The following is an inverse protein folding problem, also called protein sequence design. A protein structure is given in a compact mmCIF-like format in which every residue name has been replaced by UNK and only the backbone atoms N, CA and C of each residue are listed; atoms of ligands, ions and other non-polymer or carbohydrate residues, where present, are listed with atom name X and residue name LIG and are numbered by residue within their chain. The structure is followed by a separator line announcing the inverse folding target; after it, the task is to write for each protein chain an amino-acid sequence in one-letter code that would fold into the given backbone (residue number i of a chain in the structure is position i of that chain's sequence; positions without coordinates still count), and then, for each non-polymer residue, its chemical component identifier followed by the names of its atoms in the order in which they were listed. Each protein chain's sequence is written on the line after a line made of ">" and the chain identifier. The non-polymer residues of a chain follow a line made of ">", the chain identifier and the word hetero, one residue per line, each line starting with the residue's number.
data_IF_894809210519
#
_entry.id   IF_894809210519
#
_cell.length_a   1.000
_cell.length_b   1.000
_cell.length_c   1.000
_cell.angle_alpha   90.00
_cell.angle_beta   90.00
_cell.angle_gamma   90.00
#
_symmetry.space_group_name_H-M   'P 1'
#
loop_
_entity.id
_entity.type
_entity.pdbx_description
1 polymer ?
#
# COMPACT_ATOMS: atom_id res chain seq x y z
N UNK A 1 29.03 -5.08 -9.77
CA UNK A 1 27.71 -5.10 -9.12
C UNK A 1 27.33 -4.59 -10.54
N UNK A 2 26.23 -5.55 -11.18
CA UNK A 2 25.64 -5.03 -12.08
C UNK A 2 24.41 -4.08 -12.32
N UNK A 3 24.88 -2.83 -12.80
CA UNK A 3 23.80 -1.20 -12.87
C UNK A 3 22.41 -2.15 -13.86
N UNK A 4 21.41 -2.53 -13.66
CA UNK A 4 20.48 -3.22 -14.16
C UNK A 4 19.55 -1.90 -14.78
N UNK A 5 20.00 -0.39 -14.42
CA UNK A 5 19.69 0.74 -15.10
C UNK A 5 20.28 1.94 -15.09
N UNK A 6 20.51 2.33 -16.35
CA UNK A 6 21.41 3.78 -16.47
C UNK A 6 20.51 4.07 -16.19
N UNK A 7 21.13 5.83 -15.95
CA UNK A 7 20.12 7.17 -15.40
C UNK A 7 19.36 7.65 -16.45
N UNK A 8 19.93 7.44 -17.75
CA UNK A 8 19.37 7.91 -19.11
C UNK A 8 17.70 7.25 -19.18
N UNK A 9 17.66 6.04 -17.92
CA UNK A 9 16.06 5.19 -18.79
C UNK A 9 15.51 5.75 -17.71
N UNK A 10 15.47 6.89 -16.68
CA UNK A 10 14.95 7.00 -15.53
C UNK A 10 13.92 7.69 -15.64
N UNK A 11 13.88 8.67 -16.74
CA UNK A 11 12.83 9.28 -17.41
C UNK A 11 11.64 8.77 -18.32
N UNK A 12 12.28 7.83 -19.00
CA UNK A 12 11.62 7.16 -19.72
C UNK A 12 10.27 6.10 -19.06
N UNK A 13 10.67 5.76 -17.69
CA UNK A 13 10.33 4.95 -16.83
C UNK A 13 9.24 5.69 -16.27
N UNK A 14 9.59 6.74 -15.64
CA UNK A 14 8.24 8.08 -14.68
C UNK A 14 7.55 8.12 -16.46
N UNK A 15 7.73 8.26 -17.21
CA UNK A 15 7.17 8.40 -18.30
C UNK A 15 5.60 7.00 -18.49
N UNK A 16 6.38 6.17 -18.26
CA UNK A 16 5.47 4.89 -18.07
C UNK A 16 4.81 4.66 -17.11
N UNK A 17 5.45 4.91 -16.00
CA UNK A 17 4.10 4.93 -14.64
C UNK A 17 3.47 6.39 -15.21
N UNK A 18 3.52 7.50 -15.63
CA UNK A 18 2.46 8.38 -15.76
C UNK A 18 1.52 8.07 -16.91
N UNK A 19 2.11 7.18 -18.05
CA UNK A 19 1.36 6.47 -19.01
C UNK A 19 0.42 5.69 -18.48
N UNK A 20 0.44 4.71 -17.28
CA UNK A 20 -0.03 3.95 -16.62
C UNK A 20 -1.13 4.51 -16.15
N UNK A 21 -1.21 5.73 -15.42
CA UNK A 21 -1.89 6.45 -14.64
C UNK A 21 -2.91 7.10 -15.34
N UNK A 22 -2.76 7.71 -16.79
CA UNK A 22 -3.39 8.10 -17.64
C UNK A 22 -4.42 6.70 -18.30
N UNK A 23 -4.01 5.99 -18.70
CA UNK A 23 -5.12 4.66 -19.15
C UNK A 23 -5.86 4.07 -17.96
N UNK A 24 -5.34 4.21 -16.65
CA UNK A 24 -6.09 3.78 -15.73
C UNK A 24 -7.34 4.87 -15.35
N UNK A 25 -6.85 6.11 -15.08
CA UNK A 25 -7.78 7.33 -15.31
C UNK A 25 -8.82 7.39 -16.12
N UNK A 26 -8.78 7.04 -17.04
CA UNK A 26 -9.37 7.15 -18.84
C UNK A 26 -10.71 5.93 -18.20
N UNK A 27 -9.96 4.73 -18.36
CA UNK A 27 -10.95 3.88 -17.76
C UNK A 27 -11.67 4.07 -16.26
N UNK A 28 -11.15 4.36 -15.21
CA UNK A 28 -11.82 4.85 -14.23
C UNK A 28 -13.08 5.64 -14.27
N UNK A 29 -12.21 6.75 -15.38
CA UNK A 29 -13.78 7.77 -15.65
C UNK A 29 -14.72 7.44 -16.69
N UNK A 30 -14.62 6.27 -17.16
CA UNK A 30 -15.71 5.81 -17.17
C UNK A 30 -16.24 4.49 -16.48
N UNK A 31 -16.23 4.57 -15.41
CA UNK A 31 -16.46 3.34 -14.44
C UNK A 31 -17.47 4.48 -13.81
N UNK A 32 -16.88 5.64 -13.66
CA UNK A 32 -17.89 6.75 -13.28
C UNK A 32 -18.85 7.29 -13.77
N UNK A 33 -19.14 7.16 -15.12
CA UNK A 33 -20.25 6.92 -15.62
C UNK A 33 -21.52 6.14 -16.02
N UNK A 34 -20.51 5.00 -15.34
CA UNK A 34 -21.56 3.55 -15.59
C UNK A 34 -21.01 2.50 -16.72
N UNK A 35 -20.00 2.83 -17.03
CA UNK A 35 -19.39 1.95 -18.28
C UNK A 35 -18.42 1.06 -17.70
N UNK A 36 -18.75 -0.10 -17.57
CA UNK A 36 -17.63 -1.09 -17.12
C UNK A 36 -17.45 -2.04 -18.67
N UNK A 37 -16.64 -1.76 -19.32
CA UNK A 37 -16.62 -2.88 -20.53
C UNK A 37 -15.66 -4.17 -19.80
N UNK A 38 -14.72 -4.33 -19.28
CA UNK A 38 -14.40 -5.35 -18.51
C UNK A 38 -15.16 -6.07 -17.07
N UNK A 39 -16.66 -5.41 -17.28
CA UNK A 39 -17.03 -6.47 -16.23
C UNK A 39 -16.60 -6.93 -14.93
N UNK A 40 -15.84 -6.29 -13.98
CA UNK A 40 -15.41 -6.05 -12.96
C UNK A 40 -16.25 -6.16 -12.10
N UNK A 41 -15.97 -6.94 -10.71
CA UNK A 41 -16.90 -7.18 -9.30
C UNK A 41 -16.52 -5.32 -9.08
N UNK A 42 -17.81 -5.02 -9.33
CA UNK A 42 -18.05 -3.54 -8.94
C UNK A 42 -18.56 -3.76 -6.99
N UNK A 43 -18.24 -4.41 -6.40
CA UNK A 43 -18.49 -4.10 -5.06
C UNK A 43 -19.07 -2.78 -4.19
N UNK A 44 -18.01 -1.83 -4.87
CA UNK A 44 -18.73 -0.63 -4.24
C UNK A 44 -19.04 0.46 -5.15
N UNK A 45 -20.00 -0.16 -5.83
CA UNK A 45 -21.01 0.46 -7.02
C UNK A 45 -20.28 1.22 -8.01
N UNK A 46 -20.80 0.77 -8.90
CA UNK A 46 -20.78 1.19 -10.70
C UNK A 46 -21.01 2.82 -10.71
N UNK A 47 -20.62 3.63 -10.88
CA UNK A 47 -20.72 4.97 -11.33
C UNK A 47 -20.97 5.68 -9.46
N UNK A 48 -20.25 5.05 -8.83
CA UNK A 48 -20.22 5.74 -7.31
C UNK A 48 -19.36 5.83 -6.87
N UNK A 49 -17.86 5.03 -6.93
CA UNK A 49 -16.79 4.74 -6.44
C UNK A 49 -15.62 3.82 -7.71
N UNK A 50 -15.05 4.79 -8.97
CA UNK A 50 -14.18 3.90 -9.39
C UNK A 50 -12.93 2.98 -8.70
N UNK A 51 -12.84 2.07 -9.36
CA UNK A 51 -11.79 1.49 -8.87
C UNK A 51 -10.45 1.37 -10.27
N UNK A 52 -11.06 1.46 -11.29
CA UNK A 52 -10.35 1.00 -12.54
C UNK A 52 -9.86 -0.50 -12.87
N UNK A 53 -8.72 -0.79 -12.95
CA UNK A 53 -8.29 -2.53 -13.21
C UNK A 53 -7.63 -2.98 -12.09
N UNK A 54 -7.49 -1.95 -10.49
CA UNK A 54 -7.47 -1.97 -9.43
C UNK A 54 -7.97 -3.11 -8.33
N UNK A 55 -9.36 -2.98 -8.68
CA UNK A 55 -10.00 -4.19 -7.67
C UNK A 55 -10.71 -3.88 -6.35
N UNK A 56 -10.18 -2.52 -6.19
CA UNK A 56 -10.76 -1.73 -5.35
C UNK A 56 -10.59 -0.09 -5.14
N UNK A 57 -11.50 0.54 -4.95
CA UNK A 57 -11.32 2.23 -5.01
C UNK A 57 -9.71 2.76 -4.19
N UNK A 58 -9.79 2.20 -3.29
CA UNK A 58 -8.87 2.60 -2.37
C UNK A 58 -7.13 2.04 -2.69
N UNK A 59 -7.38 1.26 -3.50
CA UNK A 59 -5.80 1.26 -4.30
C UNK A 59 -5.84 1.46 -5.17
N UNK A 60 -6.70 1.74 -6.14
CA UNK A 60 -6.44 2.92 -7.11
C UNK A 60 -6.36 3.97 -6.87
N UNK A 61 -6.30 5.00 -5.56
CA UNK A 61 -6.55 5.94 -4.98
C UNK A 61 -5.29 6.31 -4.69
N UNK A 62 -4.58 4.90 -4.13
CA UNK A 62 -3.17 4.87 -3.66
C UNK A 62 -2.44 5.06 -4.89
N UNK A 63 -2.24 4.26 -5.51
CA UNK A 63 -1.31 4.59 -6.88
C UNK A 63 -1.43 6.00 -7.17
N UNK A 64 -2.93 6.37 -7.83
CA UNK A 64 -2.87 7.64 -8.03
C UNK A 64 -2.01 8.74 -7.04
N UNK A 65 -2.20 9.10 -6.56
CA UNK A 65 -1.30 9.81 -5.05
C UNK A 65 0.01 9.47 -5.04
N UNK A 66 0.63 8.17 -5.73
CA UNK A 66 2.21 7.96 -5.34
C UNK A 66 2.49 8.50 -6.95
N UNK A 67 1.85 8.50 -7.98
CA UNK A 67 2.00 9.56 -9.28
C UNK A 67 1.87 10.98 -9.28
N UNK A 68 1.67 11.47 -8.24
CA UNK A 68 1.63 12.64 -8.01
C UNK A 68 2.96 13.76 -7.92
N UNK A 69 3.70 13.11 -6.96
CA UNK A 69 5.32 13.63 -6.87
C UNK A 69 5.96 13.26 -8.32
N UNK A 70 5.56 12.55 -9.12
CA UNK A 70 6.58 12.23 -10.60
C UNK A 70 5.89 13.52 -11.24
N UNK A 71 4.60 13.74 -11.78
CA UNK A 71 3.73 14.48 -12.23
C UNK A 71 4.71 15.75 -11.70
N UNK A 72 4.48 16.13 -10.53
CA UNK A 72 5.24 17.67 -10.37
C UNK A 72 6.10 17.67 -10.46
N UNK A 73 7.15 16.92 -10.64
CA UNK A 73 8.79 16.52 -11.41
C UNK A 73 8.43 17.19 -12.56
N UNK A 74 7.83 16.89 -13.55
CA UNK A 74 8.11 16.55 -15.05
C UNK A 74 7.01 18.13 -15.48
N UNK A 75 6.31 18.43 -14.55
CA UNK A 75 5.83 19.93 -14.42
C UNK A 75 7.17 20.75 -14.65
N UNK A 76 7.65 20.48 -13.43
CA UNK A 76 9.28 21.82 -13.50
C UNK A 76 10.31 21.73 -14.60
N UNK A 77 10.62 20.23 -15.08
CA UNK A 77 11.76 19.78 -16.22
C UNK A 77 11.09 20.16 -17.31
N UNK A 78 9.93 19.95 -17.68
CA UNK A 78 9.41 20.13 -19.00
C UNK A 78 9.40 21.02 -19.64
N UNK A 79 9.76 21.44 -20.95
CA UNK A 79 9.10 22.63 -21.76
C UNK A 79 7.56 22.46 -21.88
N UNK A 80 6.86 21.16 -22.15
CA UNK A 80 5.32 20.78 -22.19
C UNK A 80 4.60 20.87 -20.61
N UNK A 81 4.79 21.65 -19.69
CA UNK A 81 4.30 21.91 -18.57
C UNK A 81 2.97 21.91 -18.08
N UNK A 82 2.22 22.58 -19.32
CA UNK A 82 0.73 22.31 -19.30
C UNK A 82 0.09 21.29 -19.50
N UNK A 83 0.62 20.08 -19.90
CA UNK A 83 0.07 18.37 -20.43
C UNK A 83 0.42 18.09 -18.75
N UNK A 84 1.03 18.18 -18.34
CA UNK A 84 1.79 17.20 -17.46
C UNK A 84 0.55 17.92 -15.87
N UNK A 85 -0.19 19.48 -15.98
CA UNK A 85 -0.97 19.81 -15.73
C UNK A 85 -2.48 19.96 -15.65
N UNK A 86 -2.88 19.19 -17.10
CA UNK A 86 -3.78 18.56 -17.29
C UNK A 86 -4.41 17.31 -16.65
N UNK A 87 -2.98 16.54 -16.84
CA UNK A 87 -2.51 15.27 -16.20
C UNK A 87 -2.41 15.16 -14.73
N UNK A 88 -2.37 15.91 -14.15
CA UNK A 88 -2.65 16.56 -12.59
C UNK A 88 -3.98 16.47 -12.26
N UNK A 89 -4.76 17.46 -12.75
CA UNK A 89 -6.12 17.73 -12.70
C UNK A 89 -7.05 16.20 -12.83
N UNK A 90 -6.70 15.40 -14.07
CA UNK A 90 -7.34 14.19 -14.11
C UNK A 90 -6.87 13.31 -13.17
N UNK A 91 -6.07 12.98 -12.80
CA UNK A 91 -5.56 12.28 -11.50
C UNK A 91 -6.11 12.81 -10.16
N UNK A 92 -6.41 13.99 -9.67
CA UNK A 92 -6.51 14.54 -8.79
C UNK A 92 -8.64 14.60 -8.46
N UNK A 93 -9.23 14.61 -9.79
CA UNK A 93 -10.18 14.20 -10.25
C UNK A 93 -10.86 13.25 -10.09
N UNK A 94 -9.91 12.15 -10.51
CA UNK A 94 -9.91 10.50 -10.11
C UNK A 94 -10.12 10.40 -8.76
N UNK A 95 -9.15 10.61 -7.76
CA UNK A 95 -8.53 10.72 -6.57
C UNK A 95 -9.84 11.17 -5.50
N UNK A 96 -10.85 12.08 -6.14
CA UNK A 96 -11.67 12.47 -5.73
C UNK A 96 -13.18 11.36 -5.70
N UNK A 97 -13.02 11.08 -7.06
CA UNK A 97 -14.22 9.93 -7.60
C UNK A 97 -14.18 8.78 -6.58
N UNK A 98 -13.01 8.50 -6.04
CA UNK A 98 -12.75 7.62 -5.54
C UNK A 98 -12.88 7.34 -4.30
N UNK A 99 -13.51 8.83 -3.54
CA UNK A 99 -13.81 8.71 -2.03
C UNK A 99 -12.93 8.21 -1.13
N UNK A 100 -11.91 8.09 -1.24
CA UNK A 100 -10.85 6.81 -0.28
C UNK A 100 -9.99 8.31 0.29
N UNK A 101 -10.54 8.25 1.18
CA UNK A 101 -9.91 9.41 2.44
C UNK A 101 -8.39 9.29 2.79
N UNK A 102 -7.66 7.97 3.24
CA UNK A 102 -6.40 7.20 3.28
C UNK A 102 -5.26 8.03 2.42
N UNK A 103 -5.70 7.85 0.93
CA UNK A 103 -4.68 8.80 0.01
C UNK A 103 -4.75 9.99 0.00
N UNK A 104 -6.02 10.80 0.51
CA UNK A 104 -5.98 12.27 1.32
C UNK A 104 -5.03 12.67 2.21
N UNK A 105 -5.03 11.75 3.39
CA UNK A 105 -4.17 12.31 4.28
C UNK A 105 -2.96 11.69 3.92
N UNK A 106 -2.31 10.70 3.47
CA UNK A 106 -1.15 10.96 2.57
C UNK A 106 -0.81 12.00 1.81
N UNK A 107 -1.42 12.53 0.71
CA UNK A 107 -1.51 13.48 0.48
C UNK A 107 -1.12 14.74 1.04
N UNK A 108 -1.79 14.91 2.21
CA UNK A 108 -1.33 16.07 3.36
C UNK A 108 0.09 15.77 3.58
N UNK A 109 0.04 14.64 3.87
CA UNK A 109 1.88 14.68 4.60
C UNK A 109 2.83 15.11 3.38
N UNK A 110 2.21 14.35 2.14
CA UNK A 110 3.32 14.93 0.95
C UNK A 110 3.23 16.23 1.03
N UNK A 111 2.28 17.46 0.97
CA UNK A 111 2.23 18.14 0.98
C UNK A 111 2.56 19.52 1.76
N UNK A 112 2.97 18.80 2.67
CA UNK A 112 3.71 19.53 4.20
C UNK A 112 5.23 19.37 3.92
N UNK A 113 5.71 18.22 3.38
CA UNK A 113 7.13 17.90 3.12
C UNK A 113 7.43 18.46 2.00
N UNK A 114 6.40 18.69 0.79
CA UNK A 114 6.65 19.62 -0.48
C UNK A 114 6.95 20.87 0.13
N UNK A 115 6.17 21.42 0.71
CA UNK A 115 6.04 22.97 1.06
C UNK A 115 7.77 23.14 2.28
N UNK A 116 7.24 22.25 2.89
CA UNK A 116 9.21 23.01 4.04
C UNK A 116 9.63 22.62 3.05
N UNK A 117 10.14 21.90 2.28
CA UNK A 117 11.23 21.84 1.08
C UNK A 117 10.63 23.33 0.27
N UNK A 118 10.51 23.68 -0.12
CA UNK A 118 10.53 24.65 -1.01
C UNK A 118 10.49 26.31 -0.33
N UNK A 119 10.28 26.16 1.34
CA UNK A 119 10.69 27.18 2.24
C UNK A 119 12.15 26.53 2.08
N UNK A 120 12.66 25.66 2.62
CA UNK A 120 13.57 25.17 3.01
C UNK A 120 14.87 25.94 1.55
N UNK A 121 14.31 25.94 0.92
CA UNK A 121 14.97 26.29 -0.86
C UNK A 121 14.59 27.50 -1.46
N UNK A 122 14.27 28.20 -0.28
CA UNK A 122 14.14 29.85 -1.24
C UNK A 122 12.78 30.01 -2.05
N UNK A 123 11.90 28.79 -2.60
CA UNK A 123 11.17 28.27 -3.66
C UNK A 123 9.03 28.46 -3.29
N UNK A 124 9.28 29.19 -1.98
CA UNK A 124 7.88 29.33 -1.44
C UNK A 124 6.73 29.75 -1.91
N UNK A 125 7.45 30.50 -2.83
CA UNK A 125 6.17 31.52 -3.81
C UNK A 125 6.03 31.26 -4.73
N UNK A 126 5.96 29.44 -4.85
CA UNK A 126 5.72 29.12 -6.31
C UNK A 126 4.20 29.19 -6.62
N UNK A 127 3.60 29.46 -7.07
CA UNK A 127 2.00 29.78 -7.28
C UNK A 127 1.68 27.31 -7.17
N UNK A 128 2.26 26.57 -7.94
CA UNK A 128 2.08 25.13 -8.14
C UNK A 128 1.78 24.79 -6.33
N UNK A 129 2.81 25.10 -5.58
CA UNK A 129 2.32 24.88 -4.12
C UNK A 129 1.05 25.01 -3.45
N UNK A 130 0.79 26.16 -3.80
CA UNK A 130 -0.64 26.82 -3.32
C UNK A 130 -1.74 26.05 -4.12
N UNK A 131 -1.20 25.85 -5.07
CA UNK A 131 -2.41 25.21 -5.95
C UNK A 131 -2.77 23.79 -5.49
N UNK A 132 -1.23 23.01 -4.75
CA UNK A 132 -1.79 21.29 -4.52
C UNK A 132 -2.26 21.61 -3.34
N UNK A 133 -1.85 22.83 -2.53
CA UNK A 133 -2.76 23.23 -1.36
C UNK A 133 -3.93 23.08 -0.97
N UNK A 134 -3.98 24.43 -2.11
CA UNK A 134 -5.51 24.59 -1.85
C UNK A 134 -6.94 23.07 -2.24
N UNK A 135 -6.04 22.35 -3.52
CA UNK A 135 -6.88 21.40 -4.10
C UNK A 135 -7.15 20.51 -2.87
N UNK A 136 -6.05 19.69 -2.17
CA UNK A 136 -5.65 18.98 -1.19
C UNK A 136 -6.84 19.18 0.34
N UNK A 137 -6.36 20.27 0.49
CA UNK A 137 -7.77 21.53 1.56
C UNK A 137 -9.66 21.03 1.13
N UNK A 138 -9.16 21.64 -0.22
CA UNK A 138 -10.86 21.94 -1.09
C UNK A 138 -11.11 20.43 -1.29
N UNK A 139 -10.63 19.75 -1.30
CA UNK A 139 -11.16 18.09 -2.09
C UNK A 139 -11.25 17.66 -0.37
N UNK A 140 -10.16 17.93 0.53
CA UNK A 140 -10.52 17.30 2.18
C UNK A 140 -11.80 18.02 3.00
N UNK A 141 -11.79 19.09 2.75
CA UNK A 141 -13.14 20.23 3.23
C UNK A 141 -14.34 19.68 2.44
N UNK A 142 -13.95 19.85 1.08
CA UNK A 142 -15.53 19.06 0.37
C UNK A 142 -16.16 17.50 0.96
N UNK A 143 -15.38 16.62 0.93
CA UNK A 143 -15.00 15.62 1.19
C UNK A 143 -15.96 15.25 3.03
N UNK A 144 -15.67 16.23 4.06
CA UNK A 144 -15.73 16.31 5.17
C UNK A 144 -17.11 16.76 5.44
N UNK A 145 -17.45 18.12 4.66
CA UNK A 145 -19.04 18.48 4.95
C UNK A 145 -20.06 18.18 3.98
N UNK A 146 -19.78 17.69 3.06
CA UNK A 146 -21.05 17.20 1.36
C UNK A 146 -21.34 16.14 1.50
N UNK A 147 -20.19 15.48 2.13
CA UNK A 147 -20.59 13.67 2.76
C UNK A 147 -21.03 13.20 3.74
N UNK A 148 -22.05 12.87 4.32
CA UNK A 148 -23.12 12.08 4.92
C UNK A 148 -22.08 11.73 6.11
N UNK A 149 -21.84 12.25 6.99
CA UNK A 149 -21.15 12.45 8.54
C UNK A 149 -19.76 12.64 8.20
N UNK A 150 -19.25 13.61 9.04
CA UNK A 150 -18.08 14.05 8.59
C UNK A 150 -17.17 13.21 9.29
N UNK A 151 -15.76 13.35 8.44
CA UNK A 151 -14.67 11.91 8.87
C UNK A 151 -14.63 12.73 10.93
N UNK A 152 -14.32 13.75 11.03
CA UNK A 152 -14.16 14.42 12.30
C UNK A 152 -15.39 13.40 13.59
N UNK A 153 -16.63 13.58 13.13
CA UNK A 153 -17.49 13.83 13.74
C UNK A 153 -17.80 12.06 14.29
N UNK A 154 -17.38 11.13 13.06
CA UNK A 154 -17.32 9.77 13.66
C UNK A 154 -15.91 9.07 14.26
N UNK A 155 -14.74 9.68 13.74
CA UNK A 155 -13.46 9.64 14.85
C UNK A 155 -13.88 9.96 15.95
N UNK A 156 -14.18 11.51 16.60
CA UNK A 156 -14.34 11.67 18.00
C UNK A 156 -15.88 10.54 18.44
N UNK A 157 -16.34 10.46 17.98
CA UNK A 157 -17.32 9.30 18.38
C UNK A 157 -17.12 7.94 18.94
N UNK A 158 -16.37 7.18 17.90
CA UNK A 158 -15.32 6.28 17.94
C UNK A 158 -14.40 5.88 18.84
N UNK A 159 -13.59 7.16 18.86
CA UNK A 159 -12.95 7.60 20.58
C UNK A 159 -13.45 7.38 21.52
N UNK A 160 -14.21 8.24 21.95
CA UNK A 160 -15.02 8.60 22.94
C UNK A 160 -15.92 6.68 23.44
N UNK A 161 -16.07 6.19 22.11
CA UNK A 161 -16.63 4.97 22.63
C UNK A 161 -15.32 3.71 23.01
N UNK A 162 -14.76 3.53 22.56
CA UNK A 162 -13.17 2.82 23.06
C UNK A 162 -12.77 3.48 24.38
N UNK A 163 -12.95 4.86 25.09
CA UNK A 163 -12.50 4.97 26.11
C UNK A 163 -13.63 4.51 27.01
N UNK A 164 -14.70 4.82 26.81
CA UNK A 164 -15.48 4.33 27.53
C UNK A 164 -15.83 2.35 27.55
N UNK A 165 -15.16 1.64 26.79
CA UNK A 165 -15.57 0.38 26.61
C UNK A 165 -16.93 -0.04 26.53
N UNK A 166 -17.93 0.83 25.59
CA UNK A 166 -19.23 0.83 25.39
C UNK A 166 -19.00 0.01 24.26
N UNK A 167 -20.54 -0.53 23.95
CA UNK A 167 -20.40 -1.81 23.06
C UNK A 167 -20.61 -1.05 21.42
N UNK A 168 -19.50 -1.32 21.23
CA UNK A 168 -19.24 -0.58 19.59
C UNK A 168 -19.83 -0.96 18.29
N UNK A 169 -20.96 -1.66 18.83
CA UNK A 169 -21.70 -2.78 17.83
C UNK A 169 -22.19 -2.05 16.20
N UNK A 170 -22.30 -0.73 16.45
CA UNK A 170 -23.03 0.39 15.59
C UNK A 170 -21.99 0.87 14.27
N UNK A 171 -21.69 0.60 13.31
CA UNK A 171 -21.01 1.15 12.38
C UNK A 171 -20.87 2.25 12.84
N UNK A 172 -19.12 2.31 12.11
CA UNK A 172 -18.35 3.61 12.68
C UNK A 172 -16.94 2.81 13.04
N UNK A 173 -17.34 1.62 13.83
CA UNK A 173 -16.08 1.12 14.67
C UNK A 173 -14.91 -0.43 14.10
N UNK A 174 -15.28 -0.83 13.06
CA UNK A 174 -15.36 -2.04 12.34
C UNK A 174 -13.42 -1.95 12.56
N UNK A 175 -12.58 -0.93 12.16
CA UNK A 175 -11.28 -0.82 11.69
C UNK A 175 -10.43 -0.94 13.69
N UNK A 176 -11.84 -0.48 14.21
CA UNK A 176 -10.81 -0.66 15.82
C UNK A 176 -10.53 -1.98 16.23
N UNK A 177 -12.09 -2.21 15.98
CA UNK A 177 -12.11 -3.84 16.61
C UNK A 177 -11.19 -4.92 15.97
N UNK A 178 -10.85 -4.57 14.75
CA UNK A 178 -10.09 -5.28 13.46
C UNK A 178 -8.25 -5.23 14.32
N UNK A 179 -8.53 -3.78 14.45
CA UNK A 179 -6.86 -3.47 15.26
C UNK A 179 -6.50 -3.96 16.32
N UNK A 180 -7.77 -4.20 17.36
CA UNK A 180 -7.49 -4.99 18.99
C UNK A 180 -7.52 -6.66 18.55
N UNK A 181 -8.01 -7.20 17.18
CA UNK A 181 -7.92 -8.23 17.41
C UNK A 181 -6.31 -8.65 16.68
N UNK A 182 -6.04 -8.17 15.91
CA UNK A 182 -4.45 -7.76 15.03
C UNK A 182 -3.47 -7.71 16.50
N UNK A 183 -3.68 -7.25 17.52
CA UNK A 183 -3.13 -6.86 18.82
C UNK A 183 -2.66 -8.29 19.44
N UNK A 184 -4.47 -9.07 19.95
CA UNK A 184 -4.50 -10.20 20.50
C UNK A 184 -3.38 -10.94 19.80
N UNK A 185 -3.61 -11.25 18.11
CA UNK A 185 -2.89 -11.88 17.63
C UNK A 185 -1.13 -11.91 18.00
N UNK A 186 -0.66 -10.33 17.87
CA UNK A 186 0.89 -10.29 17.85
C UNK A 186 1.29 -10.58 19.66
N UNK A 187 0.57 -10.35 20.36
CA UNK A 187 0.59 -10.73 21.93
C UNK A 187 0.38 -12.61 21.57
N UNK A 188 -0.22 -13.26 20.89
CA UNK A 188 0.47 -14.67 21.34
C UNK A 188 1.01 -15.37 19.94
N UNK A 189 1.85 -14.45 19.28
CA UNK A 189 2.82 -14.73 18.25
C UNK A 189 3.80 -13.81 17.96
N UNK A 190 4.26 -12.97 18.87
CA UNK A 190 5.20 -11.94 18.91
C UNK A 190 6.37 -12.27 18.10
N UNK A 191 7.28 -13.66 18.32
CA UNK A 191 8.24 -13.73 17.27
C UNK A 191 8.38 -14.10 16.01
N UNK A 192 7.53 -15.07 15.55
CA UNK A 192 7.21 -15.69 14.30
C UNK A 192 6.05 -15.21 13.73
N UNK A 193 4.94 -14.67 14.42
CA UNK A 193 4.16 -14.20 13.79
C UNK A 193 3.15 -15.71 13.29
N UNK A 194 1.82 -15.17 12.50
CA UNK A 194 1.06 -16.33 12.36
C UNK A 194 1.34 -17.05 10.88
N UNK A 195 2.49 -16.36 9.64
CA UNK A 195 2.58 -16.40 8.63
C UNK A 195 2.08 -15.68 7.64
N UNK A 196 2.39 -15.48 6.61
CA UNK A 196 1.40 -14.35 5.48
C UNK A 196 0.20 -15.09 5.04
N UNK A 197 -0.54 -13.90 4.79
CA UNK A 197 -2.29 -14.49 4.52
C UNK A 197 -2.97 -15.60 5.32
N UNK A 198 -2.43 -15.48 6.67
CA UNK A 198 -3.28 -16.43 7.29
C UNK A 198 -4.23 -15.61 8.56
N UNK A 199 -4.21 -14.57 8.21
CA UNK A 199 -4.88 -13.58 9.36
C UNK A 199 -6.29 -13.64 8.90
N UNK A 200 -7.21 -14.34 8.23
CA UNK A 200 -8.29 -14.98 8.36
C UNK A 200 -8.59 -16.17 9.18
N UNK A 201 -7.78 -17.02 9.14
CA UNK A 201 -8.06 -18.32 10.14
C UNK A 201 -7.26 -17.79 11.49
N UNK A 202 -6.73 -17.06 11.96
CA UNK A 202 -6.22 -16.74 13.40
C UNK A 202 -7.26 -15.81 13.60
N UNK A 203 -7.87 -15.11 13.07
CA UNK A 203 -9.11 -14.35 13.65
C UNK A 203 -10.08 -14.90 14.44
N UNK A 204 -10.17 -16.32 14.04
CA UNK A 204 -11.55 -16.94 13.91
C UNK A 204 -11.45 -17.19 15.95
N UNK A 205 -10.52 -18.08 15.94
CA UNK A 205 -10.69 -17.87 17.89
C UNK A 205 -10.56 -16.56 18.76
N UNK A 206 -10.51 -15.44 18.36
CA UNK A 206 -10.50 -14.69 18.94
C UNK A 206 -12.01 -13.49 19.12
N UNK A 207 -13.03 -14.24 17.99
CA UNK A 207 -13.83 -13.47 17.37
C UNK A 207 -15.36 -14.46 17.96
N UNK A 208 -15.70 -15.75 18.02
CA UNK A 208 -16.40 -16.23 18.20
C UNK A 208 -18.00 -15.08 18.63
N UNK A 209 -17.46 -14.72 19.49
CA UNK A 209 -18.89 -13.91 20.37
C UNK A 209 -19.47 -12.84 19.92
N UNK A 210 -18.46 -12.05 18.64
CA UNK A 210 -18.64 -11.16 17.74
C UNK A 210 -19.46 -11.66 16.62
N UNK A 211 -18.60 -12.78 15.80
CA UNK A 211 -19.80 -13.17 15.17
C UNK A 211 -21.23 -13.62 15.33
N UNK A 212 -21.37 -13.71 16.71
CA UNK A 212 -23.32 -13.22 17.30
C UNK A 212 -23.80 -11.95 17.05
N UNK A 213 -22.51 -11.49 16.90
CA UNK A 213 -23.75 -9.87 16.80
C UNK A 213 -23.14 -9.45 15.07
N UNK A 214 -23.03 -10.24 14.13
CA UNK A 214 -22.89 -10.21 12.74
C UNK A 214 -21.76 -9.53 11.68
N UNK A 215 -20.92 -9.59 12.36
CA UNK A 215 -19.64 -8.80 11.85
C UNK A 215 -18.83 -10.20 11.07
N UNK A 216 -18.35 -10.02 9.70
CA UNK A 216 -18.15 -10.66 8.90
C UNK A 216 -16.57 -10.63 9.20
N UNK A 217 -15.70 -12.28 8.96
CA UNK A 217 -14.20 -12.57 9.19
C UNK A 217 -13.46 -11.56 8.19
N UNK A 218 -12.91 -11.10 8.27
CA UNK A 218 -11.63 -9.96 8.16
C UNK A 218 -10.34 -11.22 7.61
N UNK A 219 -9.72 -10.96 5.78
CA UNK A 219 -8.97 -10.91 5.74
C UNK A 219 -7.42 -10.46 5.75
N UNK A 220 -7.53 -9.24 6.05
CA UNK A 220 -6.74 -8.21 6.46
C UNK A 220 -6.91 -7.25 7.66
N UNK A 221 -5.66 -7.18 8.22
CA UNK A 221 -5.71 -5.39 9.10
C UNK A 221 -6.30 -4.43 9.04
N UNK A 222 -6.34 -4.26 7.50
CA UNK A 222 -5.90 -2.09 6.99
C UNK A 222 -5.08 -1.76 7.81
N UNK A 223 -4.15 -2.05 8.24
CA UNK A 223 -3.23 -1.65 8.74
C UNK A 223 -1.37 -2.35 8.54
N UNK A 224 -0.98 -1.79 7.51
CA UNK A 224 0.38 -2.41 6.99
C UNK A 224 1.33 -2.72 8.64
N UNK A 225 1.76 -2.29 9.27
CA UNK A 225 2.33 -2.21 10.14
C UNK A 225 1.51 -3.08 11.33
N UNK A 226 0.54 -3.05 11.82
CA UNK A 226 -0.16 -4.25 12.36
C UNK A 226 -0.42 -5.66 11.67
N UNK A 227 -0.65 -5.36 9.94
CA UNK A 227 -0.20 -6.38 10.11
C UNK A 227 0.88 -7.35 9.25
N UNK A 228 2.09 -6.95 9.10
CA UNK A 228 3.47 -7.08 9.39
C UNK A 228 3.86 -7.50 10.64
N UNK A 229 3.21 -7.32 11.90
CA UNK A 229 3.58 -7.70 13.52
C UNK A 229 2.89 -9.06 13.47
N UNK A 230 1.74 -9.36 12.91
CA UNK A 230 0.79 -10.46 13.09
C UNK A 230 1.76 -11.61 12.36
N UNK A 231 1.50 -10.91 11.21
CA UNK A 231 2.34 -12.30 10.00
C UNK A 231 3.92 -13.01 10.34
N UNK A 232 4.68 -11.47 10.42
CA UNK A 232 5.97 -11.97 10.40
C UNK A 232 6.82 -11.55 11.65
N UNK A 233 6.08 -11.58 12.79
CA UNK A 233 6.33 -11.01 14.10
C UNK A 233 7.05 -9.66 14.15
N UNK A 234 7.52 -9.64 15.89
CA UNK A 234 8.14 -8.17 15.97
C UNK A 234 9.48 -7.96 15.77
N UNK A 235 10.30 -9.35 14.77
CA UNK A 235 11.15 -9.10 14.52
C UNK A 235 11.50 -8.87 13.27
N UNK A 236 10.47 -9.43 12.05
CA UNK A 236 10.11 -8.99 11.02
C UNK A 236 9.74 -7.17 11.08
N UNK A 237 8.81 -7.08 11.69
CA UNK A 237 8.96 -5.74 11.73
C UNK A 237 9.86 -4.42 11.68
N UNK A 238 10.40 -5.11 12.70
CA UNK A 238 12.03 -4.35 13.15
C UNK A 238 12.87 -4.13 12.04
N UNK A 239 12.70 -4.96 11.22
CA UNK A 239 13.61 -5.72 9.97
C UNK A 239 13.31 -4.98 9.12
N UNK A 240 12.13 -4.90 8.77
CA UNK A 240 11.29 -3.77 7.69
C UNK A 240 11.51 -2.61 7.82
N UNK A 241 10.92 -1.95 9.28
CA UNK A 241 11.21 -0.56 9.57
C UNK A 241 12.50 0.14 9.73
N UNK A 242 13.83 -1.11 9.76
CA UNK A 242 15.17 -0.45 9.58
C UNK A 242 15.60 -0.36 8.31
N UNK A 243 15.13 -1.29 7.25
CA UNK A 243 15.32 -1.04 6.13
C UNK A 243 14.47 0.36 5.36
N UNK A 244 13.13 0.38 6.10
CA UNK A 244 12.90 2.09 5.69
C UNK A 244 13.81 3.38 6.18
N UNK A 245 13.62 3.20 7.39
CA UNK A 245 14.84 4.35 7.91
C UNK A 245 15.95 4.04 6.91
N UNK A 246 16.60 3.10 7.32
CA UNK A 246 18.21 3.42 6.44
C UNK A 246 17.82 4.13 5.06
N UNK A 247 16.78 3.44 4.20
CA UNK A 247 16.67 4.31 3.23
C UNK A 247 16.13 5.55 2.92
N UNK A 248 15.47 5.81 4.04
CA UNK A 248 15.55 7.28 4.03
C UNK A 248 16.33 8.21 4.69
N UNK A 249 17.55 7.89 5.73
CA UNK A 249 18.44 8.70 6.01
C UNK A 249 19.45 8.42 4.98
N UNK A 250 20.00 7.47 4.13
CA UNK A 250 20.53 7.37 2.71
C UNK A 250 19.51 8.93 1.88
N UNK A 251 18.70 8.25 1.63
CA UNK A 251 17.69 9.14 0.71
C UNK A 251 17.98 11.24 1.50
N UNK A 252 17.90 11.27 2.80
CA UNK A 252 17.88 12.62 3.21
C UNK A 252 19.58 13.00 3.54
N UNK A 253 20.39 12.21 3.24
CA UNK A 253 21.96 12.69 3.15
C UNK A 253 22.21 13.02 1.68
N UNK A 254 21.69 12.23 0.41
CA UNK A 254 22.38 12.61 -0.37
C UNK A 254 21.40 14.17 -0.97
N UNK A 255 20.31 14.28 -0.39
CA UNK A 255 18.78 15.21 -0.91
C UNK A 255 20.20 16.80 -0.24
N UNK A 256 20.83 16.60 0.31
CA UNK A 256 21.26 17.84 1.46
C UNK A 256 22.93 18.01 0.79
N UNK A 257 23.35 17.12 0.10
CA UNK A 257 24.48 17.29 -0.91
C UNK A 257 24.53 18.33 -1.49
N UNK A 258 25.51 18.79 -2.12
CA UNK A 258 26.13 19.84 -3.60
C UNK A 258 25.36 18.72 -4.79
N UNK A 259 24.38 19.09 -5.13
CA UNK A 259 23.65 18.35 -6.27
C UNK A 259 23.01 18.90 -7.35
N UNK A 260 22.99 18.81 -8.68
CA UNK A 260 22.04 19.57 -9.72
C UNK A 260 20.72 19.67 -9.00
N UNK A 261 20.08 21.20 -9.74
CA UNK A 261 18.30 21.33 -8.97
C UNK A 261 17.31 20.01 -9.77
N UNK A 262 17.64 19.74 -10.39
CA UNK A 262 16.94 18.91 -10.92
C UNK A 262 17.01 17.36 -10.25
N UNK A 263 18.33 17.14 -9.98
CA UNK A 263 18.68 15.57 -9.33
C UNK A 263 17.71 15.54 -7.99
N UNK A 264 18.16 16.61 -7.56
CA UNK A 264 17.38 16.86 -6.08
C UNK A 264 16.08 16.87 -5.48
N UNK A 265 15.67 17.84 -6.76
CA UNK A 265 13.86 17.45 -6.71
C UNK A 265 13.52 16.32 -6.97
N UNK A 266 13.75 15.07 -8.05
CA UNK A 266 13.85 13.92 -8.52
C UNK A 266 13.68 13.19 -7.17
N UNK A 267 15.29 13.23 -6.37
CA UNK A 267 15.51 12.57 -4.91
C UNK A 267 14.14 12.59 -4.17
N UNK A 268 14.01 14.41 -4.46
CA UNK A 268 12.59 14.75 -3.01
C UNK A 268 11.23 13.96 -3.60
N UNK A 269 11.14 14.04 -4.82
CA UNK A 269 9.69 13.39 -5.34
C UNK A 269 9.87 11.65 -5.03
N UNK A 270 10.39 10.97 -5.56
CA UNK A 270 10.65 9.72 -5.08
C UNK A 270 10.82 9.52 -4.08
N UNK A 271 11.37 9.92 -3.00
CA UNK A 271 11.18 9.91 -1.56
C UNK A 271 9.77 10.30 -0.70
N UNK A 272 9.10 10.84 -1.60
CA UNK A 272 7.83 11.44 -1.57
C UNK A 272 7.02 10.14 -1.88
N UNK A 273 6.78 9.67 -3.19
CA UNK A 273 6.26 8.74 -3.50
C UNK A 273 6.14 7.95 -2.26
N UNK A 274 7.44 7.22 -1.64
CA UNK A 274 7.23 6.49 -0.77
C UNK A 274 6.22 6.17 0.41
N UNK A 275 6.66 8.06 0.83
CA UNK A 275 6.28 8.16 1.84
C UNK A 275 4.68 7.84 2.02
N UNK A 276 4.27 8.35 0.43
CA UNK A 276 2.49 8.36 0.85
C UNK A 276 2.28 6.96 -0.16
N UNK A 277 2.99 5.90 -0.22
CA UNK A 277 2.23 4.73 0.05
C UNK A 277 2.66 3.82 1.19
N UNK A 278 3.56 4.78 2.28
CA UNK A 278 4.00 4.17 3.60
C UNK A 278 2.71 4.34 4.76
N UNK A 279 2.32 5.80 4.08
CA UNK A 279 0.94 6.84 5.23
C UNK A 279 0.00 6.06 4.58
N UNK A 280 -0.57 6.39 3.42
CA UNK A 280 -1.67 5.34 2.74
C UNK A 280 -1.70 4.05 3.28
N UNK A 281 -1.03 3.46 3.42
CA UNK A 281 -1.24 1.48 3.73
C UNK A 281 -1.09 1.85 5.18
N UNK A 282 -1.15 2.76 6.06
CA UNK A 282 -1.61 2.58 7.58
C UNK A 282 -3.10 2.51 7.90
N UNK A 283 -3.88 2.68 6.90
CA UNK A 283 -5.43 3.15 6.86
C UNK A 283 -6.07 1.61 5.53
N UNK A 284 -4.97 0.95 5.06
CA UNK A 284 -5.19 -0.02 3.52
C UNK A 284 -4.27 -0.86 3.79
N UNK A 285 -3.94 -1.81 2.80
CA UNK A 285 -2.60 -2.47 2.69
C UNK A 285 -1.96 -2.45 0.95
N UNK A 286 -1.22 -3.07 1.18
CA UNK A 286 -0.35 -3.34 -0.02
C UNK A 286 -1.05 -3.95 -0.86
N UNK A 287 -1.06 -4.08 -2.50
CA UNK A 287 -1.48 -5.30 -3.38
C UNK A 287 -0.55 -5.48 -4.71
N UNK A 288 -0.47 -6.23 -5.36
CA UNK A 288 0.54 -6.18 -6.50
C UNK A 288 0.41 -4.82 -7.19
N UNK A 289 -0.68 -3.84 -7.33
CA UNK A 289 -0.39 -2.92 -8.29
C UNK A 289 0.38 -1.58 -7.24
N UNK A 290 -0.05 -1.63 -6.40
CA UNK A 290 0.55 -0.59 -5.60
C UNK A 290 2.16 -0.98 -4.96
N UNK A 291 2.49 -2.23 -4.52
CA UNK A 291 3.49 -2.71 -3.71
C UNK A 291 4.34 -2.86 -4.79
N UNK A 292 4.08 -3.15 -6.23
CA UNK A 292 5.34 -3.37 -7.58
C UNK A 292 5.61 -1.53 -7.65
N UNK A 293 4.66 -0.54 -7.86
CA UNK A 293 4.97 0.77 -7.86
C UNK A 293 6.08 0.85 -6.72
N UNK A 294 5.59 0.50 -5.51
CA UNK A 294 7.12 0.88 -4.20
C UNK A 294 7.94 0.16 -4.42
N UNK A 295 8.27 -0.70 -4.89
CA UNK A 295 9.48 -1.49 -4.29
C UNK A 295 10.44 -0.92 -6.27
N UNK A 296 9.38 -0.74 -6.97
CA UNK A 296 10.10 0.18 -8.43
C UNK A 296 10.57 1.43 -8.27
N UNK A 297 9.81 2.13 -7.67
CA UNK A 297 10.69 3.49 -7.05
C UNK A 297 11.39 3.70 -5.85
N UNK A 298 11.61 2.66 -4.92
CA UNK A 298 12.26 2.15 -4.37
C UNK A 298 13.74 2.42 -4.44
N UNK A 299 13.87 1.49 -6.01
CA UNK A 299 15.10 0.73 -7.03
C UNK A 299 15.16 2.02 -7.61
N UNK A 300 14.57 3.11 -8.10
CA UNK A 300 14.89 4.25 -9.22
C UNK A 300 15.32 5.28 -8.18
N UNK A 301 14.85 5.59 -6.71
CA UNK A 301 15.29 6.23 -5.95
C UNK A 301 17.08 6.52 -5.40
N UNK A 302 17.28 4.48 -5.17
CA UNK A 302 18.66 3.93 -4.99
C UNK A 302 19.56 4.21 -6.72
N UNK A 303 19.33 4.07 -7.67
CA UNK A 303 20.08 4.97 -9.17
C UNK A 303 20.19 6.51 -8.84
N UNK A 304 19.28 6.93 -8.33
CA UNK A 304 19.41 8.37 -8.42
C UNK A 304 20.76 9.16 -6.99
N UNK A 305 20.22 8.40 -6.14
CA UNK A 305 21.27 8.65 -4.58
C UNK A 305 22.46 8.18 -4.75
N UNK A 306 22.79 7.59 -6.31
CA UNK A 306 24.10 6.87 -6.22
C UNK A 306 25.40 7.62 -7.00
N UNK A 307 24.95 9.01 -7.04
CA UNK A 307 26.03 9.55 -7.46
C UNK A 307 27.24 9.81 -6.82
N UNK A 308 27.57 9.62 -5.89
CA UNK A 308 28.73 9.18 -5.04
C UNK A 308 29.83 7.92 -4.97
N UNK A 309 30.95 7.40 -5.29
CA UNK A 309 31.93 6.87 -5.33
C UNK A 309 31.18 5.23 -4.77
N UNK A 310 31.91 4.71 -5.85
CA UNK A 310 31.89 3.05 -6.46
C UNK A 310 32.47 2.40 -5.03
N UNK A 311 31.89 2.11 -4.52
CA UNK A 311 32.13 1.33 -3.26
C UNK A 311 32.41 -0.03 -3.80
N UNK A 312 33.58 -0.66 -4.22
CA UNK A 312 34.05 -2.06 -4.19
C UNK A 312 33.92 -2.42 -2.92
N UNK A 313 32.64 -3.22 -2.59
CA UNK A 313 32.17 -3.90 -1.33
C UNK A 313 33.00 -5.50 -2.12
N UNK A 314 34.19 -5.62 -1.93
CA UNK A 314 34.89 -7.04 -2.07
C UNK A 314 34.54 -7.79 -0.70
N UNK A 315 33.30 -7.98 -0.84
CA UNK A 315 32.29 -9.50 -0.50
C UNK A 315 33.78 -10.55 -0.67
N UNK A 316 34.81 -10.83 -1.41
CA UNK A 316 35.77 -11.52 -2.09
C UNK A 316 36.32 -12.51 -0.79
N UNK A 317 36.39 -11.43 0.20
CA UNK A 317 37.81 -11.98 1.33
C UNK A 317 36.98 -12.82 2.33
N UNK A 318 36.15 -12.88 2.86
CA UNK A 318 35.33 -13.89 3.80
C UNK A 318 34.55 -14.97 3.56
N UNK A 319 34.89 -16.11 2.92
CA UNK A 319 33.95 -17.29 2.65
C UNK A 319 33.23 -17.80 3.19
N UNK A 320 32.84 -17.56 4.83
CA UNK A 320 31.83 -17.77 5.52
C UNK A 320 31.15 -16.66 5.33
N UNK A 321 30.90 -15.79 5.07
CA UNK A 321 29.89 -14.58 4.92
C UNK A 321 29.06 -15.31 3.34
N UNK A 322 29.77 -15.49 2.64
CA UNK A 322 28.90 -16.13 1.44
C UNK A 322 28.55 -17.65 1.56
N UNK A 323 29.11 -18.48 2.17
CA UNK A 323 28.25 -19.71 2.77
C UNK A 323 27.06 -19.18 3.58
N UNK A 324 27.09 -18.44 4.17
CA UNK A 324 25.98 -17.97 5.22
C UNK A 324 24.79 -16.65 4.39
N UNK A 325 25.35 -15.63 3.46
CA UNK A 325 24.54 -15.30 2.60
C UNK A 325 23.96 -15.91 1.72
N UNK A 326 24.30 -17.41 1.27
CA UNK A 326 24.04 -17.96 0.37
C UNK A 326 23.27 -19.01 0.64
N UNK A 327 23.39 -19.68 1.84
CA UNK A 327 22.29 -20.26 3.05
C UNK A 327 21.28 -19.81 3.25
N UNK A 328 21.46 -18.70 4.06
CA UNK A 328 20.23 -17.43 4.25
C UNK A 328 19.37 -17.46 3.19
N UNK A 329 19.81 -16.98 1.65
CA UNK A 329 19.30 -17.31 -0.04
C UNK A 329 18.40 -18.25 0.22
N UNK A 330 18.85 -19.47 0.47
CA UNK A 330 18.57 -20.84 -0.29
C UNK A 330 17.22 -21.42 0.68
N UNK A 331 17.61 -21.01 2.20
CA UNK A 331 16.34 -21.22 3.10
C UNK A 331 15.59 -20.10 3.07
N UNK A 332 15.88 -18.82 2.62
CA UNK A 332 14.45 -17.95 2.03
C UNK A 332 13.69 -18.58 1.12
N UNK A 333 14.34 -18.53 -0.46
CA UNK A 333 13.43 -19.60 -1.09
C UNK A 333 12.88 -20.43 -0.60
N UNK A 334 13.65 -21.76 -0.08
CA UNK A 334 12.98 -22.85 -0.01
C UNK A 334 11.47 -22.47 0.96
N UNK A 335 11.80 -21.49 2.47
CA UNK A 335 10.59 -21.13 3.07
C UNK A 335 9.51 -20.10 1.84
N UNK A 336 10.55 -19.98 0.94
CA UNK A 336 9.26 -19.14 0.01
C UNK A 336 8.44 -20.11 -0.61
N UNK A 337 8.83 -21.37 -0.55
CA UNK A 337 8.24 -22.37 -1.52
C UNK A 337 7.21 -23.32 -0.34
N UNK A 338 7.82 -23.26 1.27
CA UNK A 338 6.93 -23.89 1.82
C UNK A 338 5.19 -23.08 1.86
N UNK A 339 5.46 -21.56 1.43
CA UNK A 339 4.19 -21.01 1.10
C UNK A 339 3.17 -21.67 0.12
N UNK A 340 3.57 -21.48 -1.01
CA UNK A 340 3.32 -22.23 -1.83
C UNK A 340 2.97 -23.60 -1.85
N UNK A 341 3.28 -24.55 -1.29
CA UNK A 341 2.95 -25.63 -0.97
C UNK A 341 1.31 -25.26 0.41
N UNK A 342 1.64 -24.82 0.98
CA UNK A 342 0.67 -24.16 2.03
C UNK A 342 -0.64 -23.75 1.02
N UNK A 343 -0.59 -22.94 0.07
CA UNK A 343 -1.66 -22.55 -0.28
C UNK A 343 -2.20 -23.71 -1.67
N UNK A 344 -1.44 -24.59 -2.10
CA UNK A 344 -2.02 -25.62 -2.59
C UNK A 344 -2.75 -26.84 -1.81
N UNK A 345 -2.15 -26.94 -0.97
CA UNK A 345 -2.64 -27.77 0.24
C UNK A 345 -4.37 -27.35 0.58
N UNK A 346 -3.86 -25.64 0.94
CA UNK A 346 -5.61 -25.43 1.56
C UNK A 346 -6.39 -24.98 0.25
N UNK A 347 -5.98 -24.97 -0.77
CA UNK A 347 -6.86 -25.27 -1.56
C UNK A 347 -7.73 -26.41 -2.44
N UNK A 348 -7.11 -27.06 -2.10
CA UNK A 348 -7.05 -28.66 -2.11
C UNK A 348 -8.48 -28.83 -1.17
N UNK A 349 -7.83 -28.42 0.35
CA UNK A 349 -8.86 -28.56 1.48
C UNK A 349 -10.09 -28.14 1.15
N UNK A 350 -10.03 -26.57 1.24
CA UNK A 350 -11.34 -25.66 0.61
C UNK A 350 -12.14 -26.46 -0.73
N UNK A 351 -11.25 -26.94 -1.56
CA UNK A 351 -12.24 -27.39 -2.91
C UNK A 351 -13.61 -28.64 -2.17
N UNK A 352 -12.56 -29.82 -1.56
CA UNK A 352 -12.74 -31.07 -1.35
C UNK A 352 -14.19 -31.00 -0.13
N UNK A 353 -13.87 -29.52 1.20
CA UNK A 353 -14.56 -28.95 2.07
C UNK A 353 -16.16 -28.58 1.48
N UNK A 354 -15.50 -27.79 0.26
CA UNK A 354 -16.95 -27.21 -0.62
C UNK A 354 -17.52 -28.05 -1.25
N UNK A 355 -17.26 -28.70 -1.61
CA UNK A 355 -17.72 -30.63 -2.28
C UNK A 355 -18.59 -31.58 -1.32
N UNK A 356 -17.86 -31.32 -0.21
CA UNK A 356 -18.52 -32.47 0.79
C UNK A 356 -19.70 -31.17 1.41
N UNK A 357 -19.81 -30.33 1.38
CA UNK A 357 -21.00 -29.35 1.82
C UNK A 357 -22.27 -29.55 0.94
N UNK A 358 -21.91 -29.92 -0.66
CA UNK A 358 -22.57 -29.74 -1.45
C UNK A 358 -23.44 -31.41 -1.79
N UNK A 359 -22.42 -32.69 -1.24
CA UNK A 359 -23.04 -33.62 -1.64
C UNK A 359 -24.24 -34.48 -0.70
N UNK A 360 -24.71 -34.67 -1.51
CA UNK A 360 -26.07 -35.08 -1.43
C UNK A 360 -25.93 -36.86 -1.00
N UNK A 361 -25.60 -37.59 -1.03
CA UNK A 361 -24.47 -38.75 -1.24
C UNK A 361 -24.16 -38.58 0.37
N UNK A 362 -24.51 -39.71 1.53
CA UNK A 362 -23.08 -40.19 2.42
C UNK A 362 -22.45 -40.41 2.38
N UNK A 363 -22.02 -41.31 0.91
CA UNK A 363 -21.04 -42.26 0.80
C UNK A 363 -20.07 -41.34 0.62
N UNK A 364 -20.01 -40.72 -0.65
CA UNK A 364 -19.53 -39.49 -1.62
C UNK A 364 -19.03 -38.23 -0.51
N UNK A 365 -20.01 -38.04 0.51
CA UNK A 365 -19.69 -37.05 1.69
C UNK A 365 -18.22 -37.26 2.54
N UNK A 366 -18.36 -38.89 2.99
CA UNK A 366 -17.34 -39.13 3.85
C UNK A 366 -16.06 -39.22 2.64
N UNK A 367 -16.51 -39.92 1.64
CA UNK A 367 -14.93 -39.73 0.57
C UNK A 367 -14.19 -38.70 0.62
N UNK A 368 -15.01 -37.21 0.21
CA UNK A 368 -14.19 -35.95 0.41
C UNK A 368 -13.86 -36.04 1.65
N UNK A 369 -14.70 -35.79 2.71
CA UNK A 369 -13.68 -35.13 3.96
C UNK A 369 -12.80 -36.11 4.52
N UNK A 370 -12.63 -37.29 4.09
CA UNK A 370 -11.22 -38.25 4.12
C UNK A 370 -10.34 -37.42 3.76
N UNK A 371 -10.96 -37.13 2.11
CA UNK A 371 -9.85 -36.42 1.58
C UNK A 371 -9.62 -35.02 1.71
N UNK A 372 -10.29 -34.20 2.26
CA UNK A 372 -10.17 -33.06 2.95
C UNK A 372 -8.80 -33.41 4.13
N UNK A 373 -9.35 -33.63 4.71
CA UNK A 373 -8.31 -34.13 6.45
C UNK A 373 -6.95 -34.96 5.78
N UNK A 374 -6.88 -35.64 4.65
CA UNK A 374 -5.75 -36.24 4.20
C UNK A 374 -4.56 -34.79 3.67
N UNK A 375 -5.40 -33.87 3.39
CA UNK A 375 -4.49 -32.71 2.67
C UNK A 375 -3.77 -31.39 3.99
N UNK A 376 -4.45 -31.63 5.22
CA UNK A 376 -4.05 -30.82 6.77
C UNK A 376 -2.94 -31.84 7.13
#
# INVERSE_FOLDING_TARGET
>A
IITFIKKSYIEHILDIIIGTAILACIYGYLQSWGYDFAKWNLDFGLGIRPQSTFGHPGFFACFLAMVIPIVIYKIYKSLYSYIYLIILGLIVYMIFETKTRSSLVALAVFAIIYLVTLIYNGMWRSHITAIILAIVIGISVYQNVFVEHTAVSRFKEDIVKVIKQEDVSHVGSTRIKIWQTGIKIIKRFPVTGIGPDNIAFAYEPFFEDEKKLGFQYQSRLHNDILEQAATRGIPGVLIWFWLMVAIGRRAMRDIRKPTPADDRLLMIMLSSVLLVYLVNNQFSFGTIGTTTTFWFVLGLLIVVCRNCDRYNIYLTRIPLIKVGISLILVLSVFMSFKIFYADVYFRGYAMFKHLEEKAEDDGLRRELSKKSYDLL
#
